data_IF_742968861104
#
_entry.id   IF_742968861104
#
_cell.length_a   1.000
_cell.length_b   1.000
_cell.length_c   1.000
_cell.angle_alpha   90.00
_cell.angle_beta   90.00
_cell.angle_gamma   90.00
#
_symmetry.space_group_name_H-M   'P 1'
#
loop_
_entity.id
_entity.type
_entity.pdbx_description
1 polymer ?
#
# COMPACT_ATOMS: atom_id res chain seq x y z
N UNK A 1 -15.50 1.72 -13.32
CA UNK A 1 -14.60 0.53 -12.79
C UNK A 1 -13.38 1.75 -12.17
N UNK A 2 -13.52 1.06 -10.96
CA UNK A 2 -12.43 1.95 -10.05
C UNK A 2 -11.20 1.64 -9.92
N UNK A 3 -9.86 2.43 -10.19
CA UNK A 3 -8.63 2.07 -10.27
C UNK A 3 -7.96 2.43 -9.32
N UNK A 4 -7.13 1.12 -8.72
CA UNK A 4 -5.61 1.78 -7.57
C UNK A 4 -4.62 1.37 -8.82
N UNK A 5 -3.27 2.42 -8.42
CA UNK A 5 -2.37 2.62 -9.11
C UNK A 5 -1.48 1.53 -8.60
N UNK A 6 -0.36 0.94 -9.50
CA UNK A 6 0.74 0.27 -8.73
C UNK A 6 1.76 1.11 -7.87
N UNK A 7 2.04 0.97 -7.13
CA UNK A 7 3.24 1.44 -6.60
C UNK A 7 4.75 2.04 -7.02
N UNK A 8 4.98 1.37 -7.71
CA UNK A 8 6.36 1.13 -8.47
C UNK A 8 6.24 1.02 -10.17
N UNK A 9 5.17 0.98 -11.06
CA UNK A 9 4.74 1.21 -12.15
C UNK A 9 3.48 1.82 -12.69
N UNK A 10 3.28 2.86 -12.91
CA UNK A 10 2.53 3.64 -13.12
C UNK A 10 1.57 2.89 -14.45
N UNK A 11 2.18 2.42 -15.48
CA UNK A 11 1.30 1.34 -16.01
C UNK A 11 0.54 0.72 -15.81
N UNK A 12 0.31 0.02 -14.72
CA UNK A 12 -0.20 -0.99 -14.41
C UNK A 12 -1.44 -0.58 -13.22
N UNK A 13 -2.68 -1.02 -12.59
CA UNK A 13 -3.64 -1.04 -12.12
C UNK A 13 -4.72 -2.25 -11.87
N UNK A 14 -4.59 -1.97 -10.26
CA UNK A 14 -6.12 -2.96 -10.13
C UNK A 14 -7.27 -2.26 -10.06
N UNK A 15 -8.42 -3.22 -10.77
CA UNK A 15 -9.58 -2.78 -10.28
C UNK A 15 -9.91 -3.28 -9.34
N UNK A 16 -10.23 -2.28 -8.41
CA UNK A 16 -10.92 -2.54 -6.75
C UNK A 16 -11.93 -3.55 -6.53
N UNK A 17 -12.41 -3.48 -7.60
CA UNK A 17 -13.89 -4.80 -7.44
C UNK A 17 -13.78 -6.11 -7.81
N UNK A 18 -13.03 -6.19 -8.93
CA UNK A 18 -12.24 -7.98 -9.43
C UNK A 18 -11.81 -8.25 -8.20
N UNK A 19 -10.56 -7.12 -7.88
CA UNK A 19 -9.12 -7.17 -7.75
C UNK A 19 -8.47 -7.80 -8.56
N UNK A 20 -8.38 -7.90 -10.40
CA UNK A 20 -7.87 -8.07 -11.39
C UNK A 20 -6.62 -6.74 -11.58
N UNK A 21 -5.46 -7.04 -12.22
CA UNK A 21 -4.28 -6.36 -12.40
C UNK A 21 -4.66 -6.12 -14.33
N UNK A 22 -4.59 -5.55 -14.43
CA UNK A 22 -5.48 -4.06 -15.74
C UNK A 22 -4.19 -3.30 -16.32
N UNK A 23 -3.53 -3.34 -17.75
CA UNK A 23 -2.95 -2.20 -18.50
C UNK A 23 -3.85 -0.93 -18.24
N UNK A 24 -3.00 -0.01 -17.69
CA UNK A 24 -3.50 1.64 -17.63
C UNK A 24 -3.23 2.46 -19.29
N UNK A 25 -4.43 2.22 -19.74
CA UNK A 25 -4.61 2.87 -21.32
C UNK A 25 -4.81 4.55 -20.49
N UNK A 26 -4.18 5.63 -21.69
CA UNK A 26 -4.73 6.92 -21.31
C UNK A 26 -6.08 7.41 -21.03
N UNK A 27 -7.38 6.29 -21.24
CA UNK A 27 -8.50 6.61 -21.27
C UNK A 27 -8.93 6.20 -20.03
N UNK A 28 -8.02 5.37 -18.97
CA UNK A 28 -8.01 5.24 -17.72
C UNK A 28 -8.23 6.23 -17.12
N UNK A 29 -7.36 7.68 -17.42
CA UNK A 29 -6.52 8.37 -16.60
C UNK A 29 -8.22 9.19 -15.72
N UNK A 30 -9.28 8.73 -15.63
CA UNK A 30 -10.33 9.41 -15.06
C UNK A 30 -10.88 9.24 -13.73
N UNK A 31 -10.53 7.93 -13.54
CA UNK A 31 -11.31 7.25 -12.30
C UNK A 31 -10.54 6.91 -11.47
N UNK A 32 -8.91 7.22 -10.90
CA UNK A 32 -8.54 6.57 -9.79
C UNK A 32 -9.10 6.99 -8.23
N UNK A 33 -8.20 5.96 -7.65
CA UNK A 33 -8.91 6.10 -5.73
C UNK A 33 -7.01 6.24 -5.87
N UNK A 34 -7.13 7.43 -4.33
CA UNK A 34 -5.93 7.47 -4.22
C UNK A 34 -5.43 6.07 -2.81
N UNK A 35 -4.38 6.03 -3.75
CA UNK A 35 -3.62 4.77 -2.88
C UNK A 35 -2.86 4.03 -3.47
N UNK A 36 -2.40 2.83 -3.71
CA UNK A 36 -1.29 1.93 -4.05
C UNK A 36 -1.25 0.98 -3.67
N UNK A 37 -0.45 0.15 -4.60
CA UNK A 37 -0.39 -1.33 -4.78
C UNK A 37 0.88 -1.99 -5.07
N UNK A 38 1.55 -3.54 -4.35
CA UNK A 38 2.39 -3.95 -5.23
C UNK A 38 1.81 -5.40 -5.44
N UNK A 39 2.56 -6.05 -6.24
CA UNK A 39 2.61 -7.10 -6.49
C UNK A 39 3.93 -7.89 -5.84
N UNK A 40 3.54 -8.81 -4.93
CA UNK A 40 4.75 -9.62 -4.05
C UNK A 40 4.29 -10.96 -4.11
N UNK A 41 5.00 -11.81 -4.65
CA UNK A 41 5.16 -12.94 -4.54
C UNK A 41 3.60 -13.61 -4.47
N UNK A 42 3.33 -13.34 -6.03
CA UNK A 42 1.89 -13.85 -6.52
C UNK A 42 0.69 -12.59 -5.29
N UNK A 43 0.57 -12.11 -4.46
CA UNK A 43 -0.22 -11.02 -3.71
C UNK A 43 -0.02 -10.22 -4.03
N UNK A 44 -1.66 -9.40 -4.46
CA UNK A 44 -1.88 -8.21 -4.01
C UNK A 44 -1.58 -7.33 -2.98
N UNK A 45 -0.80 -6.47 -2.33
CA UNK A 45 -0.69 -5.87 -1.21
C UNK A 45 -0.60 -4.36 -1.09
N UNK A 46 -1.81 -3.74 -0.42
CA UNK A 46 -2.12 -2.14 -0.66
C UNK A 46 -2.69 -1.68 -0.08
N UNK A 47 -2.66 -0.17 0.38
CA UNK A 47 -3.69 0.82 0.72
C UNK A 47 -4.64 1.23 0.26
N UNK A 48 -5.53 1.76 0.35
CA UNK A 48 -6.88 2.16 -0.35
C UNK A 48 -7.33 3.56 0.28
N UNK A 49 -7.57 4.56 -0.42
CA UNK A 49 -8.11 5.73 0.56
C UNK A 49 -9.71 5.75 0.58
N UNK A 50 -10.71 5.45 1.60
CA UNK A 50 -11.99 5.22 1.69
C UNK A 50 -12.52 6.57 2.20
N UNK A 51 -13.96 6.75 2.29
CA UNK A 51 -14.75 7.82 3.27
C UNK A 51 -14.12 7.50 4.92
N UNK A 52 -14.27 6.53 5.49
CA UNK A 52 -13.94 5.70 6.55
C UNK A 52 -12.68 5.71 7.07
N UNK A 53 -11.73 6.23 6.03
CA UNK A 53 -10.34 6.22 6.61
C UNK A 53 -9.93 5.15 5.61
N UNK A 54 -8.40 5.06 6.28
CA UNK A 54 -7.69 3.71 5.09
C UNK A 54 -7.95 2.18 5.26
N UNK A 55 -7.63 1.64 4.35
CA UNK A 55 -7.99 -0.05 4.00
C UNK A 55 -6.63 -0.58 3.74
N UNK A 56 -5.89 -1.35 4.56
CA UNK A 56 -4.95 -2.20 3.76
C UNK A 56 -5.54 -3.51 3.52
N UNK A 57 -5.03 -3.88 2.57
CA UNK A 57 -5.36 -5.09 1.54
C UNK A 57 -4.26 -5.81 1.28
N UNK A 58 -4.51 -7.31 1.58
CA UNK A 58 -3.92 -8.51 1.41
C UNK A 58 -4.18 -9.50 0.21
N UNK A 59 -4.14 -9.40 -0.89
CA UNK A 59 -5.32 -10.24 -1.94
C UNK A 59 -6.74 -9.41 -2.12
N UNK A 60 -7.77 -10.45 -1.46
CA UNK A 60 -9.06 -10.16 -0.83
C UNK A 60 -9.53 -10.00 0.20
N UNK A 61 -8.28 -9.89 1.56
CA UNK A 61 -8.42 -9.39 2.84
C UNK A 61 -8.61 -8.30 3.20
N UNK A 62 -9.50 -7.61 3.68
CA UNK A 62 -9.55 -6.07 4.21
C UNK A 62 -9.30 -5.91 5.33
N UNK A 63 -8.60 -4.47 5.52
CA UNK A 63 -8.55 -3.95 6.81
C UNK A 63 -8.69 -3.14 7.14
N UNK A 64 -9.84 -2.52 7.84
CA UNK A 64 -10.14 -1.36 7.88
C UNK A 64 -8.63 -0.25 8.98
N UNK A 65 -8.24 0.42 8.53
CA UNK A 65 -6.96 1.22 9.11
C UNK A 65 -7.71 2.10 10.30
N UNK A 66 -8.60 1.36 11.52
CA UNK A 66 -8.77 2.57 12.01
C UNK A 66 -8.13 2.63 13.49
N UNK A 67 -8.00 4.26 13.95
CA UNK A 67 -7.39 4.57 15.30
C UNK A 67 -7.00 3.07 16.06
N UNK A 68 -5.58 3.09 16.87
CA UNK A 68 -4.93 1.68 17.41
C UNK A 68 -5.13 0.64 16.68
N UNK A 69 -6.09 -0.21 16.33
CA UNK A 69 -6.38 -1.22 15.95
C UNK A 69 -5.20 -1.94 15.04
N UNK A 70 -4.23 -1.30 14.45
CA UNK A 70 -3.46 -2.00 13.61
C UNK A 70 -1.79 -1.25 14.21
N UNK A 71 -0.83 -1.89 13.38
CA UNK A 71 0.59 -1.67 13.65
C UNK A 71 1.39 -2.22 12.24
N UNK A 72 2.07 -1.50 11.78
CA UNK A 72 3.13 -1.90 10.65
C UNK A 72 4.78 -1.46 11.05
N UNK A 73 5.27 -2.66 11.13
CA UNK A 73 7.11 -2.27 11.36
C UNK A 73 8.13 -3.28 10.26
N UNK A 74 9.17 -3.09 10.25
CA UNK A 74 10.22 -3.66 9.41
C UNK A 74 11.32 -4.09 10.49
N UNK A 75 11.39 -5.36 10.48
CA UNK A 75 12.77 -5.61 11.13
C UNK A 75 13.73 -6.28 9.85
N UNK A 76 14.72 -5.50 10.39
CA UNK A 76 16.01 -5.53 9.34
C UNK A 76 17.18 -6.18 9.27
N UNK A 77 17.63 -7.22 8.45
CA UNK A 77 18.57 -8.13 8.71
C UNK A 77 19.78 -7.66 7.52
N UNK A 78 20.56 -8.50 7.07
CA UNK A 78 21.43 -8.16 6.49
C UNK A 78 21.34 -8.01 4.95
N UNK A 79 20.51 -9.10 4.43
CA UNK A 79 20.49 -9.22 3.11
C UNK A 79 18.59 -9.08 3.19
N UNK A 80 17.81 -8.98 4.07
CA UNK A 80 16.73 -9.07 3.40
C UNK A 80 15.76 -7.86 4.53
N UNK A 81 14.51 -7.94 4.51
CA UNK A 81 13.54 -7.08 5.47
C UNK A 81 12.43 -8.07 5.59
N UNK A 82 11.94 -8.27 6.72
CA UNK A 82 10.52 -8.69 7.56
C UNK A 82 9.51 -7.34 7.59
N UNK A 83 8.55 -7.40 6.90
CA UNK A 83 7.68 -6.73 7.00
C UNK A 83 6.71 -7.70 8.03
N UNK A 84 6.30 -6.43 8.98
CA UNK A 84 4.68 -7.10 9.88
C UNK A 84 3.83 -6.04 9.94
N UNK A 85 2.12 -6.81 9.32
CA UNK A 85 1.09 -6.41 9.93
C UNK A 85 0.93 -7.12 10.92
N UNK A 86 0.16 -6.29 11.68
CA UNK A 86 -0.34 -6.66 13.06
C UNK A 86 -2.37 -6.04 12.84
N UNK A 87 -2.78 -6.82 12.95
CA UNK A 87 -4.34 -5.98 13.30
C UNK A 87 -4.93 -6.76 14.56
N UNK A 88 -5.71 -5.85 15.20
CA UNK A 88 -6.23 -6.30 16.65
C UNK A 88 -5.11 -7.01 17.72
N UNK A 89 -3.90 -6.66 17.51
CA UNK A 89 -2.62 -6.91 18.39
C UNK A 89 -2.65 -8.62 18.18
N UNK A 90 -3.00 -9.16 16.79
CA UNK A 90 -2.31 -10.26 16.04
C UNK A 90 -1.65 -10.36 14.61
N UNK A 91 -0.27 -10.71 14.81
CA UNK A 91 0.41 -10.86 13.29
C UNK A 91 -0.61 -11.55 12.46
N UNK A 92 -0.93 -10.53 11.43
CA UNK A 92 -1.68 -11.52 10.12
C UNK A 92 -1.20 -12.05 8.90
N UNK A 93 -0.01 -10.66 8.99
CA UNK A 93 1.02 -11.06 7.72
C UNK A 93 2.24 -10.73 8.07
N UNK A 94 3.36 -11.99 7.76
CA UNK A 94 4.86 -11.78 7.79
C UNK A 94 5.70 -12.02 6.39
N UNK A 95 5.97 -11.10 5.93
CA UNK A 95 6.28 -10.88 4.28
C UNK A 95 8.05 -10.75 4.64
N UNK A 96 8.60 -11.95 4.16
CA UNK A 96 10.10 -11.22 4.00
C UNK A 96 10.25 -10.76 2.24
N UNK A 97 11.53 -9.98 2.48
CA UNK A 97 11.55 -9.56 1.15
C UNK A 97 12.69 -9.01 1.03
N UNK A 98 13.56 -8.84 -0.04
CA UNK A 98 14.92 -8.51 -0.08
C UNK A 98 15.13 -6.85 -0.37
N UNK A 99 16.11 -6.49 0.55
CA UNK A 99 16.67 -5.03 0.76
C UNK A 99 17.12 -4.69 -0.97
N UNK A 100 15.95 -3.71 -1.37
CA UNK A 100 16.90 -2.51 -2.17
C UNK A 100 17.38 -1.91 -2.18
N UNK A 101 18.90 -2.32 -2.46
CA UNK A 101 19.91 -1.56 -2.18
C UNK A 101 20.89 -0.72 -3.52
N UNK A 102 21.15 0.53 -3.16
CA UNK A 102 21.35 1.40 -4.54
C UNK A 102 23.19 1.50 -4.23
N UNK A 103 23.94 2.44 -4.82
CA UNK A 103 24.88 3.10 -4.88
C UNK A 103 24.90 4.29 -4.46
N UNK A 104 25.32 4.94 -3.79
CA UNK A 104 25.42 6.70 -2.99
C UNK A 104 26.55 6.66 -2.54
N UNK A 105 27.20 7.45 -3.50
CA UNK A 105 28.92 7.99 -2.76
C UNK A 105 29.95 6.76 -1.93
N UNK A 106 29.82 5.89 -2.81
CA UNK A 106 30.65 4.38 -2.35
C UNK A 106 30.02 3.64 -1.41
N UNK A 107 28.76 3.53 -0.69
CA UNK A 107 28.11 3.40 0.23
C UNK A 107 26.62 2.43 -0.54
N UNK A 108 26.37 1.42 -0.25
CA UNK A 108 25.30 0.85 0.44
C UNK A 108 24.32 1.72 0.63
N UNK A 109 23.40 2.04 0.13
CA UNK A 109 22.32 2.69 0.54
C UNK A 109 20.72 1.90 0.46
N UNK A 110 19.87 2.29 1.75
CA UNK A 110 18.66 1.42 1.54
C UNK A 110 17.36 2.22 0.64
N UNK A 111 17.28 1.70 -0.86
CA UNK A 111 15.74 2.47 -1.45
C UNK A 111 14.37 2.82 -0.62
N UNK A 112 14.61 3.26 0.28
CA UNK A 112 13.25 3.13 1.48
C UNK A 112 11.61 4.16 0.37
N UNK A 113 12.12 4.96 -0.84
CA UNK A 113 11.00 5.21 -1.69
C UNK A 113 10.63 4.83 -2.57
N UNK A 114 11.40 3.47 -2.91
CA UNK A 114 11.03 2.21 -4.14
C UNK A 114 10.61 1.22 -2.95
N UNK A 115 10.83 1.33 -2.10
CA UNK A 115 10.39 0.01 -1.09
C UNK A 115 9.05 0.21 -0.25
N UNK A 116 7.64 -0.03 -1.04
CA UNK A 116 6.44 -0.02 -0.51
C UNK A 116 6.58 -0.36 1.49
N UNK A 117 6.85 -1.61 1.38
CA UNK A 117 6.93 -1.72 3.09
C UNK A 117 7.47 -0.87 3.74
N UNK A 118 9.02 -0.15 3.29
CA UNK A 118 9.11 0.77 3.57
C UNK A 118 8.36 1.95 4.35
N UNK A 119 8.22 2.55 2.82
CA UNK A 119 7.57 3.68 2.68
C UNK A 119 5.91 3.84 3.44
N UNK A 120 5.44 2.48 3.28
CA UNK A 120 4.43 1.69 4.60
C UNK A 120 4.22 2.07 5.95
N UNK A 121 5.48 1.35 6.09
CA UNK A 121 5.57 0.89 7.91
C UNK A 121 6.42 2.67 8.22
N UNK A 122 6.68 3.67 7.69
CA UNK A 122 7.18 5.12 7.91
C UNK A 122 5.63 6.52 7.75
N UNK A 123 4.78 5.87 6.94
CA UNK A 123 3.73 6.35 5.99
C UNK A 123 2.59 6.36 7.70
N UNK A 124 2.40 5.29 7.75
CA UNK A 124 1.85 5.19 9.14
C UNK A 124 1.68 5.65 10.49
N UNK A 125 3.54 6.12 10.69
CA UNK A 125 3.81 6.38 12.31
C UNK A 125 3.49 8.12 12.06
N UNK A 126 2.85 8.47 10.84
CA UNK A 126 3.23 10.24 10.51
C UNK A 126 1.36 10.43 10.60
N UNK A 127 1.57 11.70 11.72
CA UNK A 127 -0.23 11.61 12.07
C UNK A 127 -1.14 12.08 11.15
N UNK A 128 -0.28 12.57 9.92
CA UNK A 128 -1.09 12.78 8.82
C UNK A 128 -1.52 11.52 7.59
N UNK A 129 -1.06 10.54 8.07
CA UNK A 129 -1.52 9.20 7.22
C UNK A 129 -2.98 9.10 7.19
N UNK A 130 -3.83 9.01 8.36
CA UNK A 130 -5.26 8.68 8.68
C UNK A 130 -6.03 10.27 7.72
N UNK A 131 -5.59 10.85 7.62
CA UNK A 131 -6.02 12.27 7.00
C UNK A 131 -6.31 11.97 5.73
N UNK A 132 -4.65 11.93 5.23
CA UNK A 132 -4.62 11.90 3.74
C UNK A 132 -5.29 10.87 3.44
N UNK A 133 -5.48 9.52 3.46
CA UNK A 133 -6.00 8.48 3.44
C UNK A 133 -8.03 8.17 3.25
N UNK A 134 -8.59 9.30 4.25
CA UNK A 134 -9.84 9.50 4.37
C UNK A 134 -10.04 10.69 3.88
N UNK A 135 -11.16 10.29 2.46
CA UNK A 135 -12.08 11.04 1.24
C UNK A 135 -13.04 11.59 1.86
N UNK A 136 -13.05 13.16 1.93
CA UNK A 136 -14.23 13.88 1.70
C UNK A 136 -15.31 13.51 0.81
N UNK A 137 -16.36 13.46 1.61
CA UNK A 137 -17.92 12.96 0.97
C UNK A 137 -18.00 13.19 -0.70
N UNK A 138 -17.32 14.64 -0.75
CA UNK A 138 -17.98 15.25 -2.38
C UNK A 138 -16.60 15.17 -3.42
N UNK A 139 -15.57 14.31 -3.16
CA UNK A 139 -14.32 13.98 -4.46
C UNK A 139 -13.92 12.29 -4.08
N UNK A 140 -14.72 11.14 -4.85
CA UNK A 140 -13.63 10.13 -5.04
C UNK A 140 -14.62 9.50 -5.82
N UNK A 141 -13.99 8.46 -6.71
CA UNK A 141 -14.35 7.20 -7.27
C UNK A 141 -14.74 5.77 -6.83
N UNK A 142 -13.65 6.17 -5.18
CA UNK A 142 -14.34 4.97 -3.85
C UNK A 142 -14.94 5.12 -3.26
N UNK A 143 -15.96 5.99 -3.94
CA UNK A 143 -17.60 5.64 -2.83
C UNK A 143 -18.45 4.23 -2.56
N UNK A 144 -17.93 3.71 -3.18
CA UNK A 144 -18.83 1.98 -3.41
C UNK A 144 -17.71 0.65 -2.06
N UNK A 145 -16.59 1.30 -1.39
CA UNK A 145 -16.14 0.68 -0.18
C UNK A 145 -16.12 1.32 1.38
N UNK A 146 -18.26 0.76 1.09
CA UNK A 146 -18.76 1.26 2.62
C UNK A 146 -19.40 -0.15 2.98
#
# INVERSE_FOLDING_TARGET
MIILRNFGDLSKGIDVSTYEEIELSKEHKQQYCRGFYIDYQENKIGIIATVNGPLFFYNDNLFPLQNSNFDCYIQQYRDKNIFYFSWNGTIKYKISYYRLLYREGGKWEDDRVNDFFAWLSNAVKKKKFYAFYTLHEQSSACREFV
#
